data_IF_963821980332
#
_entry.id   IF_963821980332
#
_cell.length_a   1.000
_cell.length_b   1.000
_cell.length_c   1.000
_cell.angle_alpha   90.00
_cell.angle_beta   90.00
_cell.angle_gamma   90.00
#
_symmetry.space_group_name_H-M   'P 1'
#
loop_
_entity.id
_entity.type
_entity.pdbx_description
1 polymer ?
#
# COMPACT_ATOMS: atom_id res chain seq x y z
N UNK A 1 18.40 -3.43 -13.17
CA UNK A 1 18.22 -2.94 -12.03
C UNK A 1 16.75 -3.41 -11.47
N UNK A 2 17.09 -3.24 -10.12
CA UNK A 2 16.61 -3.89 -8.86
C UNK A 2 14.67 -3.41 -9.44
N UNK A 3 14.00 -3.90 -8.91
CA UNK A 3 12.83 -3.36 -8.97
C UNK A 3 12.19 -3.35 -8.01
N UNK A 4 12.70 -3.27 -6.86
CA UNK A 4 12.38 -2.47 -5.48
C UNK A 4 13.98 -1.92 -4.82
N UNK A 5 13.81 -0.88 -4.14
CA UNK A 5 15.17 -0.04 -3.90
C UNK A 5 14.74 -0.12 -2.71
N UNK A 6 15.75 -0.15 -1.62
CA UNK A 6 15.62 0.11 -0.25
C UNK A 6 16.79 1.30 0.12
N UNK A 7 16.25 2.21 0.90
CA UNK A 7 17.04 3.12 1.55
C UNK A 7 16.94 3.30 3.04
N UNK A 8 17.88 3.07 3.98
CA UNK A 8 17.28 2.94 5.56
C UNK A 8 18.68 4.10 6.24
N UNK A 9 17.82 5.37 6.83
CA UNK A 9 18.64 5.93 7.87
C UNK A 9 17.83 6.24 8.94
N UNK A 10 18.93 6.36 10.28
CA UNK A 10 18.11 6.29 11.97
C UNK A 10 16.84 5.84 11.40
N UNK A 11 16.92 3.92 11.56
CA UNK A 11 16.18 3.20 12.11
C UNK A 11 14.84 3.40 11.09
N UNK A 12 14.46 3.82 10.02
CA UNK A 12 13.67 4.77 9.07
C UNK A 12 13.93 3.96 7.74
N UNK A 13 13.23 3.06 7.19
CA UNK A 13 13.78 2.10 5.62
C UNK A 13 12.61 3.08 4.91
N UNK A 14 12.95 3.13 3.55
CA UNK A 14 12.25 3.79 2.43
C UNK A 14 12.23 2.72 0.95
N UNK A 15 11.52 1.80 1.26
CA UNK A 15 11.31 0.88 -0.03
C UNK A 15 10.77 1.85 -1.34
N UNK A 16 11.02 1.57 -2.66
CA UNK A 16 10.93 2.08 -3.89
C UNK A 16 10.00 1.22 -4.21
N UNK A 17 8.92 1.32 -5.66
CA UNK A 17 8.58 0.25 -5.70
C UNK A 17 9.62 0.93 -7.70
N UNK A 18 10.52 0.01 -8.38
CA UNK A 18 10.84 1.00 -9.12
C UNK A 18 10.77 0.33 -10.57
N UNK A 19 9.65 0.86 -10.82
CA UNK A 19 8.98 0.45 -13.02
C UNK A 19 8.82 1.81 -13.41
N UNK A 20 8.90 3.12 -12.87
CA UNK A 20 8.88 4.30 -13.39
C UNK A 20 8.04 4.28 -14.72
N UNK A 21 8.79 4.08 -15.72
CA UNK A 21 8.58 3.77 -16.75
C UNK A 21 7.27 2.98 -17.21
N UNK A 22 6.55 2.03 -16.43
CA UNK A 22 5.08 1.38 -16.39
C UNK A 22 4.21 1.77 -14.92
N UNK A 23 4.57 2.97 -14.80
CA UNK A 23 3.84 3.83 -13.83
C UNK A 23 4.03 2.67 -12.30
N UNK A 24 4.67 2.52 -12.23
CA UNK A 24 5.16 1.08 -11.19
C UNK A 24 4.11 0.21 -11.09
N UNK A 25 3.93 -0.44 -11.91
CA UNK A 25 3.11 -1.13 -12.05
C UNK A 25 3.62 -2.53 -11.81
N UNK A 26 2.73 -3.52 -10.65
CA UNK A 26 2.99 -5.05 -10.12
C UNK A 26 2.95 -6.20 -11.38
N UNK A 27 4.12 -6.48 -11.91
CA UNK A 27 3.73 -7.73 -12.09
C UNK A 27 4.87 -9.05 -11.20
N UNK A 28 4.54 -10.23 -11.21
CA UNK A 28 5.20 -11.38 -10.60
C UNK A 28 6.90 -11.13 -9.89
N UNK A 29 7.54 -10.20 -11.14
CA UNK A 29 8.78 -10.34 -10.24
C UNK A 29 8.66 -9.12 -9.05
N UNK A 30 8.38 -8.16 -9.32
CA UNK A 30 8.11 -6.88 -8.42
C UNK A 30 7.34 -7.52 -7.32
N UNK A 31 5.99 -8.51 -7.05
CA UNK A 31 5.40 -8.52 -6.23
C UNK A 31 6.46 -9.81 -5.15
N UNK A 32 6.87 -10.90 -5.67
CA UNK A 32 7.91 -11.47 -5.26
C UNK A 32 9.15 -10.61 -4.61
N UNK A 33 9.64 -9.94 -5.05
CA UNK A 33 10.67 -8.99 -4.47
C UNK A 33 10.05 -8.09 -3.50
N UNK A 34 8.75 -7.59 -3.63
CA UNK A 34 8.41 -7.20 -2.49
C UNK A 34 8.08 -7.47 -1.33
N UNK A 35 8.07 -9.18 -1.51
CA UNK A 35 7.56 -9.86 -0.78
C UNK A 35 8.71 -10.23 0.46
N UNK A 36 9.87 -10.58 -0.60
CA UNK A 36 11.24 -10.69 0.08
C UNK A 36 11.70 -9.74 0.97
N UNK A 37 11.55 -8.61 0.53
CA UNK A 37 11.85 -6.89 0.77
C UNK A 37 10.93 -7.23 2.22
N UNK A 38 10.09 -7.17 2.35
CA UNK A 38 9.00 -6.75 3.61
C UNK A 38 9.58 -8.32 4.72
N UNK A 39 9.80 -9.20 4.43
CA UNK A 39 10.35 -10.54 4.81
C UNK A 39 11.52 -9.97 5.40
N UNK A 40 12.66 -9.53 5.12
CA UNK A 40 13.86 -9.50 5.28
C UNK A 40 13.96 -7.97 6.38
N UNK A 41 13.08 -6.96 6.14
CA UNK A 41 12.70 -5.91 7.06
C UNK A 41 12.14 -6.40 8.33
N UNK A 42 11.12 -7.08 8.40
CA UNK A 42 10.51 -7.69 9.30
C UNK A 42 11.25 -8.21 10.48
N UNK A 43 12.81 -9.01 9.61
CA UNK A 43 13.56 -9.70 10.75
C UNK A 43 14.67 -8.65 11.47
N UNK A 44 14.72 -7.39 10.62
CA UNK A 44 15.70 -6.36 11.01
C UNK A 44 15.32 -5.56 11.91
N UNK A 45 15.95 -5.56 13.28
CA UNK A 45 15.18 -5.42 13.99
C UNK A 45 16.02 -3.37 14.76
N UNK A 46 16.86 -3.27 13.38
CA UNK A 46 17.31 -1.44 13.46
C UNK A 46 16.48 -1.04 12.63
N UNK A 47 15.25 -1.61 11.93
CA UNK A 47 14.08 -0.75 10.78
C UNK A 47 13.28 -0.84 12.01
N UNK A 48 12.94 0.50 12.18
CA UNK A 48 11.94 0.89 13.27
C UNK A 48 10.34 1.30 12.79
N UNK A 49 10.55 1.66 11.77
CA UNK A 49 9.47 2.67 10.75
C UNK A 49 9.73 2.31 9.18
N UNK A 50 8.80 1.86 8.39
CA UNK A 50 9.31 1.74 6.74
C UNK A 50 8.27 2.41 6.18
N UNK A 51 8.52 3.47 5.13
CA UNK A 51 8.26 4.10 4.06
C UNK A 51 8.14 3.49 2.72
N UNK A 52 7.02 3.14 2.14
CA UNK A 52 6.47 2.37 1.41
C UNK A 52 6.22 3.76 0.33
N UNK A 53 7.31 3.74 -1.06
CA UNK A 53 6.43 4.68 -2.37
C UNK A 53 6.67 4.18 -3.38
N UNK A 54 6.66 5.15 -4.31
CA UNK A 54 6.95 4.62 -5.86
C UNK A 54 7.98 5.50 -6.89
N UNK A 55 8.85 4.85 -7.39
CA UNK A 55 9.90 5.84 -7.80
C UNK A 55 9.37 6.84 -9.08
N UNK A 56 9.96 7.96 -8.96
CA UNK A 56 9.33 9.30 -9.74
C UNK A 56 8.17 9.96 -9.29
N UNK A 57 7.67 10.60 -9.93
CA UNK A 57 6.34 11.72 -9.42
C UNK A 57 4.83 11.35 -10.07
N UNK A 58 4.92 10.54 -10.74
CA UNK A 58 3.53 9.88 -11.52
C UNK A 58 2.78 8.96 -10.77
N UNK A 59 3.28 7.76 -10.21
CA UNK A 59 2.31 6.48 -9.58
C UNK A 59 3.47 6.15 -8.42
N UNK A 60 2.50 6.17 -7.45
CA UNK A 60 2.85 4.98 -5.89
C UNK A 60 2.79 3.54 -6.98
N UNK A 61 1.96 3.23 -7.41
CA UNK A 61 1.33 2.14 -8.48
C UNK A 61 0.23 2.06 -9.17
N UNK A 62 0.44 1.57 -10.72
CA UNK A 62 -0.95 1.43 -11.46
C UNK A 62 -1.46 0.34 -10.94
N UNK A 63 -1.18 -0.49 -10.06
CA UNK A 63 -1.21 -1.73 -9.48
C UNK A 63 -0.89 -3.51 -10.58
N UNK A 64 -1.60 -4.30 -10.62
CA UNK A 64 -1.28 -4.85 -11.72
C UNK A 64 -0.94 -4.78 -12.76
N UNK A 65 0.06 -5.59 -13.15
CA UNK A 65 0.78 -5.21 -15.21
C UNK A 65 -0.25 -6.07 -15.90
N UNK A 66 -1.43 -4.78 -16.19
CA UNK A 66 -2.54 -5.71 -17.34
C UNK A 66 -1.81 -6.47 -18.84
N UNK A 67 -0.43 -5.84 -19.25
CA UNK A 67 0.02 -6.50 -20.42
C UNK A 67 1.04 -7.74 -19.72
N UNK A 68 1.21 -7.93 -18.44
CA UNK A 68 1.29 -8.76 -17.88
C UNK A 68 0.32 -10.08 -17.94
N UNK A 69 -0.68 -10.04 -17.35
CA UNK A 69 -1.93 -9.98 -17.21
C UNK A 69 -2.13 -11.05 -18.51
N UNK A 70 -2.30 -10.29 -19.57
CA UNK A 70 -2.59 -10.55 -21.07
C UNK A 70 -1.95 -11.82 -21.79
N UNK A 71 -0.80 -12.25 -21.01
CA UNK A 71 0.12 -13.17 -21.87
C UNK A 71 -0.02 -14.30 -20.56
N UNK A 72 -0.24 -14.44 -19.62
CA UNK A 72 -0.43 -15.28 -18.62
C UNK A 72 -1.56 -16.62 -18.60
N UNK A 73 -1.76 -17.70 -18.65
CA UNK A 73 -2.74 -18.80 -18.62
C UNK A 73 -3.71 -18.55 -17.29
N UNK A 74 -4.94 -19.17 -17.27
CA UNK A 74 -5.65 -18.97 -16.24
C UNK A 74 -5.17 -19.43 -14.97
N UNK A 75 -4.25 -20.65 -15.37
CA UNK A 75 -3.90 -21.45 -14.02
C UNK A 75 -2.64 -20.17 -13.48
N UNK A 76 -1.84 -19.78 -14.32
CA UNK A 76 -0.30 -18.55 -13.66
C UNK A 76 -1.68 -17.25 -13.12
N UNK A 77 -2.87 -16.83 -13.61
CA UNK A 77 -3.39 -15.90 -13.57
C UNK A 77 -3.89 -16.45 -11.90
N UNK A 78 -4.17 -17.23 -11.23
CA UNK A 78 -4.89 -17.52 -9.97
C UNK A 78 -3.39 -17.77 -9.19
N UNK A 79 -2.44 -18.14 -9.68
CA UNK A 79 -1.09 -17.92 -9.05
C UNK A 79 -0.65 -16.32 -8.51
N UNK A 80 -0.63 -15.60 -9.65
CA UNK A 80 -0.46 -14.40 -9.44
C UNK A 80 -1.56 -13.03 -8.65
N UNK A 81 -2.54 -14.07 -9.02
CA UNK A 81 -3.49 -13.22 -7.55
C UNK A 81 -3.22 -13.83 -6.22
N UNK A 82 -2.86 -14.75 -5.85
CA UNK A 82 -2.20 -15.47 -4.75
C UNK A 82 -1.18 -14.47 -4.50
N UNK A 83 -0.26 -14.35 -5.70
CA UNK A 83 1.07 -13.58 -4.82
C UNK A 83 0.39 -11.97 -4.71
N UNK A 84 -0.59 -11.63 -5.51
CA UNK A 84 -0.89 -10.31 -4.95
C UNK A 84 -1.71 -10.16 -3.57
N UNK A 85 -2.07 -11.41 -3.46
CA UNK A 85 -2.90 -11.39 -1.87
C UNK A 85 -1.63 -11.23 -0.45
N UNK A 86 -0.50 -12.21 -0.84
CA UNK A 86 0.50 -12.24 -0.48
C UNK A 86 1.14 -11.21 0.03
N UNK A 87 1.93 -9.96 -0.88
CA UNK A 87 2.04 -8.72 -1.10
C UNK A 87 1.45 -7.74 -0.14
N UNK A 88 0.33 -7.95 -0.51
CA UNK A 88 -0.56 -7.04 0.65
C UNK A 88 -0.78 -7.94 2.18
N UNK A 89 -0.69 -8.80 2.34
CA UNK A 89 -0.63 -9.56 3.38
C UNK A 89 1.10 -9.34 4.69
N UNK A 90 1.78 -9.50 3.42
CA UNK A 90 3.29 -9.28 4.39
C UNK A 90 3.55 -7.92 4.70
N UNK A 91 3.18 -6.97 3.95
CA UNK A 91 3.10 -5.61 4.39
C UNK A 91 2.19 -5.10 5.54
N UNK A 92 0.80 -5.57 5.56
CA UNK A 92 0.01 -5.29 6.94
C UNK A 92 0.56 -5.97 8.03
N UNK A 93 1.34 -7.16 7.89
CA UNK A 93 1.81 -8.33 9.01
C UNK A 93 3.40 -7.66 9.45
N UNK A 94 4.01 -7.34 8.25
CA UNK A 94 5.09 -7.16 9.23
C UNK A 94 5.37 -5.80 10.46
N UNK A 95 6.14 -6.81 11.74
CA UNK A 95 5.88 -5.96 13.06
C UNK A 95 5.77 -4.26 13.03
N UNK A 96 6.94 -3.69 11.81
CA UNK A 96 6.89 -2.53 12.02
C UNK A 96 6.18 -1.51 11.73
N UNK A 97 5.68 -0.70 11.97
CA UNK A 97 4.61 0.55 11.62
C UNK A 97 4.97 0.84 9.63
N UNK A 98 3.81 1.05 9.26
CA UNK A 98 4.19 1.46 7.62
C UNK A 98 3.37 2.52 7.31
N UNK A 99 4.15 3.22 6.09
CA UNK A 99 3.67 4.25 6.15
C UNK A 99 3.58 4.12 4.16
N UNK A 100 2.48 4.55 3.76
CA UNK A 100 2.08 4.61 2.31
C UNK A 100 2.65 5.74 1.98
N UNK A 101 3.67 6.50 1.74
CA UNK A 101 3.67 7.86 1.21
C UNK A 101 3.49 8.07 -0.70
N UNK A 102 1.95 8.49 -0.77
CA UNK A 102 0.88 8.09 -2.27
C UNK A 102 1.69 9.28 -3.19
N UNK A 103 2.59 9.26 -4.15
CA UNK A 103 3.31 10.34 -5.10
C UNK A 103 2.45 10.26 -6.30
N UNK A 104 1.16 9.95 -6.61
CA UNK A 104 0.42 9.89 -7.83
C UNK A 104 -0.74 8.96 -7.88
N UNK A 105 -0.67 8.19 -8.70
CA UNK A 105 -1.67 7.00 -9.34
C UNK A 105 -1.31 5.92 -8.11
N UNK A 106 -2.64 5.57 -7.65
CA UNK A 106 -2.51 4.35 -6.59
C UNK A 106 -3.80 3.66 -6.94
N UNK A 107 -3.72 2.69 -7.63
CA UNK A 107 -4.88 2.43 -8.38
C UNK A 107 -5.23 1.00 -8.68
N UNK A 108 -6.56 0.31 -8.61
CA UNK A 108 -6.33 -1.47 -8.39
C UNK A 108 -5.31 -1.50 -7.16
N UNK A 109 -4.76 -2.90 -7.16
CA UNK A 109 -3.50 -3.22 -6.62
C UNK A 109 -2.51 -2.34 -6.03
N UNK A 110 -2.55 -1.48 -6.39
CA UNK A 110 -1.72 -0.27 -6.28
C UNK A 110 -2.25 0.42 -4.80
N UNK A 111 -4.01 0.62 -4.84
CA UNK A 111 -4.68 1.02 -3.81
C UNK A 111 -4.35 -0.03 -2.53
N UNK A 112 -4.77 -1.01 -3.18
CA UNK A 112 -4.65 -2.33 -2.17
C UNK A 112 -3.46 -2.45 -1.55
N UNK A 113 -1.84 -2.45 -2.26
CA UNK A 113 -1.15 -2.08 -1.27
C UNK A 113 -1.02 -0.81 -0.32
N UNK A 114 -1.27 0.15 -0.64
CA UNK A 114 -1.59 1.58 0.09
C UNK A 114 -2.43 1.14 1.27
N UNK A 115 -3.46 0.54 1.39
CA UNK A 115 -4.32 0.29 2.02
C UNK A 115 -3.77 -1.01 2.88
N UNK A 116 -3.02 -1.31 2.80
CA UNK A 116 -2.35 -2.63 3.62
C UNK A 116 -1.02 -1.98 4.51
N UNK A 117 -0.41 -1.12 4.10
CA UNK A 117 -0.02 -0.07 5.15
C UNK A 117 -0.77 0.53 6.27
N UNK A 118 0.06 0.69 7.41
CA UNK A 118 -1.10 1.34 8.50
C UNK A 118 -1.61 2.94 8.61
N UNK A 119 -0.74 3.88 7.81
CA UNK A 119 -0.71 5.16 7.55
C UNK A 119 -0.73 5.23 6.11
N UNK A 120 -1.45 6.84 5.70
CA UNK A 120 -1.32 6.83 4.14
C UNK A 120 -1.16 8.39 4.15
N UNK A 121 -0.30 8.69 3.22
CA UNK A 121 0.12 10.28 3.10
C UNK A 121 0.20 10.12 1.60
N UNK A 122 -0.99 11.15 1.18
CA UNK A 122 -1.20 11.33 -0.63
C UNK A 122 -0.78 12.74 -0.92
N UNK A 123 0.28 12.55 -1.84
CA UNK A 123 0.45 14.26 -2.91
C UNK A 123 -0.89 14.78 -3.40
N UNK A 124 -1.43 15.90 -3.40
CA UNK A 124 -2.16 16.21 -3.41
C UNK A 124 -3.16 16.73 -5.21
N UNK A 125 -2.08 16.00 -5.89
CA UNK A 125 -1.92 15.72 -7.31
C UNK A 125 -2.44 13.81 -7.41
N UNK A 126 -2.09 13.59 -5.87
CA UNK A 126 -2.71 11.70 -6.17
C UNK A 126 -4.45 11.51 -6.37
N UNK A 127 -3.88 10.22 -7.24
CA UNK A 127 -5.42 9.66 -7.43
C UNK A 127 -5.42 8.44 -6.84
N UNK A 128 -6.58 7.70 -6.43
CA UNK A 128 -6.93 6.82 -5.86
C UNK A 128 -7.86 6.11 -6.60
N UNK A 129 -8.23 4.57 -6.31
CA UNK A 129 -9.39 3.87 -6.88
C UNK A 129 -9.12 2.66 -6.93
N UNK A 130 -10.15 1.94 -7.10
CA UNK A 130 -10.60 0.20 -7.40
C UNK A 130 -11.38 -0.01 -8.82
N UNK A 131 -10.57 0.33 -10.26
CA UNK A 131 -10.75 0.15 -11.29
C UNK A 131 -10.91 -0.93 -11.86
N UNK A 132 -10.89 -2.06 -10.99
CA UNK A 132 -10.98 -3.41 -12.01
C UNK A 132 -11.72 -3.98 -12.46
N UNK A 133 -13.53 -3.50 -12.17
CA UNK A 133 -14.41 -3.63 -12.70
C UNK A 133 -14.49 -3.02 -14.07
N UNK A 134 -13.78 -2.27 -14.57
CA UNK A 134 -13.76 -1.45 -16.17
C UNK A 134 -13.44 -2.61 -16.79
N UNK A 135 -12.47 -3.50 -16.07
CA UNK A 135 -11.55 -4.54 -17.32
C UNK A 135 -12.49 -6.25 -16.55
N UNK A 136 -13.11 -6.05 -16.34
CA UNK A 136 -14.06 -7.03 -15.82
C UNK A 136 -13.81 -8.03 -15.19
N UNK A 137 -13.11 -7.57 -13.72
CA UNK A 137 -12.65 -8.28 -12.83
C UNK A 137 -13.06 -7.51 -11.19
N UNK A 138 -12.86 -8.41 -10.30
CA UNK A 138 -12.70 -7.59 -9.04
C UNK A 138 -11.55 -7.29 -8.41
N UNK A 139 -11.70 -5.96 -7.46
CA UNK A 139 -10.56 -6.21 -6.83
C UNK A 139 -9.59 -7.34 -6.02
N UNK A 140 -9.00 -7.97 -6.38
CA UNK A 140 -8.18 -9.15 -6.01
C UNK A 140 -7.16 -9.49 -4.72
N UNK A 141 -6.58 -8.16 -4.46
CA UNK A 141 -5.61 -8.70 -3.47
C UNK A 141 -5.73 -7.79 -2.41
N UNK A 142 -6.82 -7.66 -1.57
CA UNK A 142 -7.98 -7.19 -0.42
C UNK A 142 -8.77 -6.04 -0.77
N UNK A 143 -8.18 -5.64 -2.10
CA UNK A 143 -9.52 -4.17 -1.84
C UNK A 143 -11.18 -4.55 -1.11
N UNK A 144 -11.51 -5.61 -1.72
CA UNK A 144 -12.84 -5.76 -1.10
C UNK A 144 -13.25 -5.55 0.35
N UNK A 145 -12.22 -6.27 1.16
CA UNK A 145 -12.09 -6.55 2.82
C UNK A 145 -11.43 -4.98 3.11
N UNK A 146 -10.15 -4.36 2.68
CA UNK A 146 -9.86 -3.09 3.15
C UNK A 146 -10.50 -2.15 2.65
N UNK A 147 -10.87 -1.68 1.77
CA UNK A 147 -11.54 -0.32 1.29
C UNK A 147 -12.89 -0.44 2.43
N UNK A 148 -13.56 -1.28 2.63
CA UNK A 148 -14.99 -1.19 3.27
C UNK A 148 -15.01 -0.60 5.16
N UNK A 149 -14.02 -1.48 5.36
CA UNK A 149 -12.87 -1.35 6.72
C UNK A 149 -12.86 0.26 7.02
N UNK A 150 -11.99 0.81 5.80
CA UNK A 150 -11.75 2.23 5.92
C UNK A 150 -12.85 3.32 5.67
N UNK A 151 -13.35 3.09 5.09
CA UNK A 151 -14.17 3.87 4.29
C UNK A 151 -15.91 4.23 4.09
N UNK A 152 -16.06 2.46 5.13
CA UNK A 152 -17.64 2.10 5.21
C UNK A 152 -18.15 0.96 4.07
N UNK A 153 -19.24 0.56 4.32
CA UNK A 153 -19.41 -0.32 3.06
C UNK A 153 -20.31 0.35 1.96
N UNK A 154 -21.06 1.45 2.20
CA UNK A 154 -21.53 2.24 0.81
C UNK A 154 -20.76 2.86 0.30
N UNK A 155 -19.46 3.45 0.92
CA UNK A 155 -18.60 4.05 -0.32
C UNK A 155 -18.16 3.19 -0.39
N UNK A 156 -17.47 2.07 0.14
CA UNK A 156 -16.77 0.93 -0.99
C UNK A 156 -17.12 0.66 -1.91
N UNK A 157 -18.77 0.34 -1.78
CA UNK A 157 -19.52 -0.19 -3.34
C UNK A 157 -19.48 0.86 -4.22
N UNK A 158 -19.73 2.27 -3.61
CA UNK A 158 -19.80 3.02 -4.67
C UNK A 158 -18.49 3.36 -5.70
N UNK A 159 -17.09 3.24 -4.89
CA UNK A 159 -15.92 3.29 -5.62
C UNK A 159 -15.38 2.21 -6.29
N UNK A 160 -16.02 0.68 -5.91
CA UNK A 160 -15.68 -0.59 -6.59
C UNK A 160 -16.60 -0.90 -7.46
N UNK A 161 -17.95 -0.52 -7.63
CA UNK A 161 -18.89 -0.71 -8.40
C UNK A 161 -19.13 0.49 -9.85
N UNK A 162 -18.67 1.98 -9.19
CA UNK A 162 -18.44 2.75 -10.77
C UNK A 162 -16.82 2.42 -11.18
N UNK A 163 -15.76 2.19 -10.41
CA UNK A 163 -14.86 2.12 -10.66
C UNK A 163 -13.91 3.33 -11.19
N UNK A 164 -14.46 4.55 -10.38
CA UNK A 164 -14.15 5.50 -10.69
C UNK A 164 -12.60 5.94 -9.63
N UNK A 165 -11.90 6.49 -10.55
CA UNK A 165 -10.66 7.39 -9.41
C UNK A 165 -11.43 8.49 -8.73
N UNK A 166 -10.86 8.38 -7.46
CA UNK A 166 -10.82 10.03 -6.88
C UNK A 166 -9.70 10.79 -6.38
N UNK A 167 -10.09 11.78 -6.23
CA UNK A 167 -8.53 13.05 -6.20
C UNK A 167 -8.43 12.32 -4.46
N UNK A 168 -7.44 13.14 -4.14
CA UNK A 168 -6.45 13.20 -2.54
C UNK A 168 -7.52 13.83 -1.78
N UNK A 169 -7.61 14.75 -2.05
CA UNK A 169 -9.18 15.85 -0.82
C UNK A 169 -10.15 14.56 -0.75
N UNK A 170 -10.81 14.20 -1.56
CA UNK A 170 -12.03 13.14 -1.14
C UNK A 170 -11.50 11.67 -0.80
N UNK A 171 -10.45 11.48 -1.06
CA UNK A 171 -9.75 10.15 -0.40
C UNK A 171 -9.72 10.79 1.14
N UNK A 172 -9.27 11.89 2.04
CA UNK A 172 -9.23 12.03 2.73
C UNK A 172 -10.45 12.52 3.62
N UNK A 173 -11.64 12.81 3.14
CA UNK A 173 -12.77 13.26 3.56
C UNK A 173 -13.41 11.87 3.94
N UNK A 174 -13.87 10.46 3.24
CA UNK A 174 -13.70 9.35 3.15
C UNK A 174 -13.03 8.51 4.07
N UNK A 175 -11.61 9.21 4.88
CA UNK A 175 -11.22 8.65 5.61
C UNK A 175 -9.88 7.65 4.38
N UNK A 176 -10.08 7.71 3.86
CA UNK A 176 -8.95 6.54 2.93
C UNK A 176 -7.82 6.97 2.89
N UNK A 177 -7.31 7.95 3.08
CA UNK A 177 -6.01 8.57 3.38
C UNK A 177 -5.81 9.49 4.81
N UNK A 178 -4.68 9.64 5.52
CA UNK A 178 -4.47 10.10 7.14
C UNK A 178 -4.50 11.65 6.46
N UNK A 179 -3.66 12.23 5.46
CA UNK A 179 -2.69 13.53 5.45
C UNK A 179 -2.92 13.67 3.62
N UNK A 180 -3.03 14.89 3.48
CA UNK A 180 -2.56 15.20 1.66
C UNK A 180 -1.72 16.37 2.00
N UNK A 181 -0.44 16.71 1.29
CA UNK A 181 0.13 17.21 0.99
C UNK A 181 0.51 17.77 -0.19
N UNK A 182 0.90 19.26 -0.67
CA UNK A 182 1.66 19.19 -1.51
C UNK A 182 2.98 17.84 -2.07
N UNK A 183 2.68 17.36 -3.08
CA UNK A 183 3.80 16.89 -3.72
C UNK A 183 5.24 16.67 -3.58
N UNK A 184 5.80 17.80 -3.67
CA UNK A 184 7.32 18.23 -3.40
C UNK A 184 7.36 18.33 -2.08
N UNK A 185 6.42 18.09 -1.10
CA UNK A 185 6.39 17.95 0.41
C UNK A 185 6.54 16.69 0.99
N UNK A 186 5.34 15.74 -0.14
CA UNK A 186 5.61 14.38 0.43
C UNK A 186 6.31 13.77 1.52
N UNK A 187 7.70 13.43 1.07
CA UNK A 187 8.53 12.41 1.23
C UNK A 187 9.36 13.21 2.49
N UNK A 188 9.45 14.56 2.90
CA UNK A 188 9.40 15.22 3.98
C UNK A 188 8.47 14.95 5.39
N UNK A 189 7.43 15.36 5.02
CA UNK A 189 6.11 14.85 5.94
C UNK A 189 6.17 13.66 6.18
N UNK A 190 6.39 12.14 5.58
CA UNK A 190 6.11 11.11 5.30
C UNK A 190 7.57 10.94 6.44
N UNK A 191 8.62 11.04 6.17
CA UNK A 191 9.89 11.23 6.85
C UNK A 191 9.68 11.83 8.52
N UNK A 192 8.96 12.78 8.68
CA UNK A 192 8.60 13.86 9.74
C UNK A 192 7.90 12.53 10.70
N UNK A 193 6.41 12.05 9.96
CA UNK A 193 5.74 11.04 10.51
C UNK A 193 6.20 9.88 11.32
N UNK A 194 7.51 9.32 10.36
CA UNK A 194 8.00 8.26 10.88
C UNK A 194 9.23 8.58 12.04
N UNK A 195 9.74 9.60 12.02
CA UNK A 195 10.83 9.87 13.09
C UNK A 195 9.88 10.73 14.54
N UNK A 196 8.80 10.74 14.10
CA UNK A 196 7.41 11.12 15.74
C UNK A 196 7.47 9.44 15.95
N UNK A 197 7.14 8.60 15.09
CA UNK A 197 7.02 6.80 15.21
C UNK A 197 8.18 6.38 16.01
N UNK A 198 9.46 6.36 15.25
CA UNK A 198 10.25 5.68 15.80
C UNK A 198 10.95 6.33 17.36
N UNK A 199 10.57 7.91 17.45
CA UNK A 199 10.64 8.57 18.90
C UNK A 199 10.24 7.71 20.01
N UNK A 200 9.21 6.79 19.47
CA UNK A 200 8.38 6.16 20.63
C UNK A 200 9.15 4.59 21.50
N UNK A 201 9.01 4.26 22.11
CA UNK A 201 8.65 2.40 22.83
C UNK A 201 8.67 1.86 21.14
N UNK A 202 9.52 1.44 20.28
CA UNK A 202 9.36 0.47 19.76
C UNK A 202 8.74 -0.98 19.29
N UNK A 203 9.02 -1.50 21.27
CA UNK A 203 7.77 -2.36 21.23
C UNK A 203 6.84 -1.53 21.76
N UNK A 204 6.21 -1.08 22.07
CA UNK A 204 5.14 -0.22 22.40
C UNK A 204 4.03 -0.18 21.08
N UNK A 205 4.18 -0.03 20.41
CA UNK A 205 4.15 0.75 18.77
C UNK A 205 4.00 -0.75 18.29
N UNK A 206 4.87 -1.50 17.85
CA UNK A 206 4.63 -2.75 17.40
C UNK A 206 3.45 -3.71 18.29
N UNK A 207 3.39 -3.46 19.33
CA UNK A 207 2.27 -4.20 19.99
C UNK A 207 0.97 -3.57 19.61
N UNK A 208 0.94 -2.46 20.16
CA UNK A 208 -0.53 -1.46 19.29
C UNK A 208 -0.67 -1.72 18.28
N UNK A 209 -0.17 -1.73 17.29
CA UNK A 209 -0.04 -2.17 15.65
C UNK A 209 -1.12 -3.67 15.54
N UNK A 210 -0.34 -4.85 16.26
CA UNK A 210 -0.52 -5.95 16.48
C UNK A 210 -1.91 -6.29 17.58
N UNK A 211 -2.58 -5.62 18.23
CA UNK A 211 -3.03 -5.14 19.14
C UNK A 211 -4.58 -4.59 18.04
N UNK A 212 -4.59 -3.89 17.55
CA UNK A 212 -5.34 -2.90 16.51
C UNK A 212 -5.75 -3.86 15.34
N UNK A 213 -4.40 -4.33 14.65
CA UNK A 213 -4.68 -5.64 13.65
C UNK A 213 -5.53 -6.28 14.05
N UNK A 214 -5.28 -7.06 14.95
CA UNK A 214 -6.16 -8.56 15.43
C UNK A 214 -7.46 -8.41 16.01
N UNK A 215 -7.59 -6.90 16.70
CA UNK A 215 -8.92 -7.04 17.29
C UNK A 215 -10.01 -6.12 16.37
N UNK A 216 -9.63 -5.60 15.17
CA UNK A 216 -10.77 -4.76 14.45
C UNK A 216 -11.49 -6.16 13.75
N UNK A 217 -11.41 -7.15 13.98
CA UNK A 217 -12.74 -8.35 13.72
C UNK A 217 -13.50 -9.46 14.89
N UNK A 218 -12.57 -8.34 16.14
CA UNK A 218 -12.96 -9.69 17.21
C UNK A 218 -13.83 -8.37 18.25
N UNK A 219 -15.35 -9.20 19.03
CA UNK A 219 -15.65 -8.64 20.10
C UNK A 219 -14.76 -8.07 21.16
N UNK A 220 -15.04 -7.02 21.67
CA UNK A 220 -14.11 -6.45 22.86
C UNK A 220 -14.01 -7.33 24.35
N UNK A 221 -14.54 -8.49 24.60
CA UNK A 221 -14.54 -9.44 25.55
C UNK A 221 -13.71 -10.48 25.11
N UNK A 222 -13.03 -10.11 23.60
CA UNK A 222 -11.87 -11.67 23.55
C UNK A 222 -10.60 -11.39 23.77
#
# INVERSE_FOLDING_TARGET
MSLVTTSTSNGICTVKINRPDKLNAMNSDVAKELIKTFENLDKDDNVKVIILTGEGEKAFSAGADIEYMSKISPDESVAYAKTGQLVTATVELVKQPTIAAINGFALGGGCELAMSCDIRIAADTARLGQPEVTIGIPPGWGGTQRLMRIVGIAKAKELVYTGKMIKADEAKEIGLVNQVVPLASLQEEALKMAQQIAANSVMGVQMSKVAINKGRNADLDT
#
